data_IF_050908260023
#
_entry.id   IF_050908260023
#
_cell.length_a   1.000
_cell.length_b   1.000
_cell.length_c   1.000
_cell.angle_alpha   90.00
_cell.angle_beta   90.00
_cell.angle_gamma   90.00
#
_symmetry.space_group_name_H-M   'P 1'
#
loop_
_entity.id
_entity.type
_entity.pdbx_description
1 polymer ?
#
# COMPACT_ATOMS: atom_id res chain seq x y z
N UNK A 1 14.58 -67.64 20.14
CA UNK A 1 15.25 -68.47 19.63
C UNK A 1 16.27 -67.48 18.86
N UNK A 2 17.60 -67.40 18.96
CA UNK A 2 18.24 -66.16 18.63
C UNK A 2 18.93 -66.29 17.26
N UNK A 3 18.55 -65.28 15.99
CA UNK A 3 19.72 -65.13 15.54
C UNK A 3 19.96 -63.50 14.95
N UNK A 4 21.49 -63.04 15.35
CA UNK A 4 21.86 -61.80 14.73
C UNK A 4 22.06 -62.01 13.23
N UNK A 5 22.58 -61.03 12.85
CA UNK A 5 23.70 -60.62 11.88
C UNK A 5 23.42 -58.87 11.28
N UNK A 6 25.04 -58.42 11.38
CA UNK A 6 25.54 -57.15 11.28
C UNK A 6 25.26 -57.29 9.90
N UNK A 7 25.23 -55.15 9.52
CA UNK A 7 25.54 -55.31 8.18
C UNK A 7 25.79 -53.81 8.11
N UNK A 8 26.97 -53.25 8.48
CA UNK A 8 27.24 -51.86 8.02
C UNK A 8 27.73 -52.01 6.63
N UNK A 9 27.72 -50.99 6.12
CA UNK A 9 27.85 -50.27 4.86
C UNK A 9 27.86 -48.68 4.59
N UNK A 10 28.50 -47.96 5.14
CA UNK A 10 28.71 -46.73 4.77
C UNK A 10 29.05 -46.49 3.25
N UNK A 11 28.42 -45.91 2.60
CA UNK A 11 29.38 -45.86 1.53
C UNK A 11 28.29 -44.08 1.03
N UNK A 12 29.34 -43.32 1.37
CA UNK A 12 29.96 -41.93 0.67
C UNK A 12 29.88 -41.61 -0.97
N UNK A 13 28.98 -41.05 -1.28
CA UNK A 13 29.14 -40.69 -2.24
C UNK A 13 29.24 -38.96 -2.56
N UNK A 14 30.14 -38.32 -2.66
CA UNK A 14 30.51 -36.90 -2.72
C UNK A 14 30.39 -36.55 -4.45
N UNK A 15 29.60 -36.20 -4.74
CA UNK A 15 29.31 -35.84 -6.37
C UNK A 15 29.48 -34.12 -5.88
N UNK A 16 30.04 -32.96 -6.14
CA UNK A 16 30.64 -31.87 -6.44
C UNK A 16 30.40 -31.75 -8.08
N UNK A 17 29.51 -31.20 -8.35
CA UNK A 17 29.09 -30.81 -9.76
C UNK A 17 28.57 -29.66 -10.02
N UNK A 18 30.00 -29.14 -10.36
CA UNK A 18 30.10 -27.60 -10.70
C UNK A 18 29.26 -27.36 -11.81
N UNK A 19 28.00 -26.69 -11.54
CA UNK A 19 27.53 -25.68 -13.17
C UNK A 19 27.72 -24.64 -12.69
N UNK A 20 28.43 -24.26 -13.12
CA UNK A 20 28.63 -22.24 -13.98
C UNK A 20 28.00 -22.61 -15.01
N UNK A 21 26.82 -22.26 -15.13
CA UNK A 21 26.07 -22.01 -16.23
C UNK A 21 26.34 -20.61 -16.49
N UNK A 22 26.46 -20.04 -17.56
CA UNK A 22 26.62 -18.45 -18.02
C UNK A 22 25.19 -17.47 -17.90
N UNK A 23 25.77 -16.48 -16.93
CA UNK A 23 24.54 -15.48 -17.13
C UNK A 23 25.37 -14.54 -18.34
N UNK A 24 24.61 -14.53 -19.71
CA UNK A 24 25.33 -13.85 -20.33
C UNK A 24 24.52 -12.64 -20.11
N UNK A 25 23.96 -11.06 -19.15
CA UNK A 25 23.89 -10.33 -19.36
C UNK A 25 23.13 -9.68 -20.09
N UNK A 26 22.59 -9.63 -21.39
CA UNK A 26 21.71 -8.50 -22.06
C UNK A 26 21.42 -7.37 -21.46
N UNK A 27 21.88 -6.42 -21.65
CA UNK A 27 21.88 -5.27 -20.90
C UNK A 27 20.31 -4.43 -21.69
N UNK A 28 19.43 -4.57 -20.53
CA UNK A 28 18.37 -3.89 -20.88
C UNK A 28 18.79 -2.61 -20.19
N UNK A 29 18.94 -1.53 -21.03
CA UNK A 29 19.47 -0.04 -20.85
C UNK A 29 18.27 1.05 -20.33
N UNK A 30 17.32 -0.04 -18.85
CA UNK A 30 16.50 1.19 -18.39
C UNK A 30 17.46 1.99 -17.67
N UNK A 31 18.07 2.68 -17.68
CA UNK A 31 18.74 3.79 -16.94
C UNK A 31 17.65 3.47 -15.13
N UNK A 32 17.94 2.96 -14.15
CA UNK A 32 17.95 3.07 -13.09
C UNK A 32 19.30 3.89 -12.52
N UNK A 33 19.12 5.34 -12.51
CA UNK A 33 20.44 6.28 -12.15
C UNK A 33 20.21 5.45 -10.90
N UNK A 34 21.25 4.80 -10.36
CA UNK A 34 21.94 4.39 -9.23
C UNK A 34 21.86 5.72 -8.43
N UNK A 35 21.27 6.03 -7.00
CA UNK A 35 21.45 7.14 -6.16
C UNK A 35 22.56 7.26 -5.95
N UNK A 36 23.39 8.11 -6.58
CA UNK A 36 24.47 8.85 -6.30
C UNK A 36 24.48 9.90 -4.86
N UNK A 37 24.01 9.21 -4.12
CA UNK A 37 23.21 9.60 -2.78
C UNK A 37 24.59 10.71 -1.62
N UNK A 38 24.35 11.43 -1.72
CA UNK A 38 25.37 12.20 -0.49
C UNK A 38 25.56 11.43 0.70
N UNK A 39 26.15 10.71 1.13
CA UNK A 39 27.09 10.03 2.28
C UNK A 39 26.34 10.94 3.58
N UNK A 40 26.43 12.32 3.46
CA UNK A 40 26.04 13.13 4.78
C UNK A 40 24.97 13.73 4.82
N UNK A 41 24.15 12.62 5.21
CA UNK A 41 22.78 12.98 5.59
C UNK A 41 22.29 13.40 7.29
N UNK A 42 22.03 14.39 7.40
CA UNK A 42 22.06 15.07 8.94
C UNK A 42 20.75 14.30 9.54
N UNK A 43 20.77 14.01 11.01
CA UNK A 43 19.52 14.20 11.38
C UNK A 43 17.76 15.04 11.05
N UNK A 44 18.54 16.10 10.99
CA UNK A 44 16.96 17.09 10.35
C UNK A 44 17.10 16.66 8.72
N UNK A 45 17.21 16.11 8.24
CA UNK A 45 17.31 15.16 6.86
C UNK A 45 15.99 13.92 7.33
N UNK A 46 15.44 13.63 8.50
CA UNK A 46 14.85 12.35 9.16
C UNK A 46 13.52 12.99 9.54
N UNK A 47 12.48 12.22 9.30
CA UNK A 47 11.22 12.64 9.67
C UNK A 47 10.40 11.71 10.11
N UNK A 48 9.56 11.33 10.93
CA UNK A 48 8.63 10.24 11.61
C UNK A 48 6.98 10.26 10.12
N UNK A 49 6.90 9.00 10.39
CA UNK A 49 5.56 8.73 9.67
C UNK A 49 4.68 9.59 9.53
N UNK A 50 4.50 9.70 11.14
CA UNK A 50 3.28 10.23 11.13
C UNK A 50 3.67 11.85 11.32
N UNK A 51 4.19 12.36 11.54
CA UNK A 51 4.34 14.03 11.51
C UNK A 51 4.49 14.02 9.42
N UNK A 52 5.16 13.08 8.84
CA UNK A 52 4.87 12.84 7.43
C UNK A 52 3.27 13.18 6.79
N UNK A 53 2.65 12.09 7.66
CA UNK A 53 1.35 12.53 6.92
C UNK A 53 0.64 13.40 7.73
N UNK A 54 1.42 14.08 8.28
CA UNK A 54 0.17 15.36 8.96
C UNK A 54 1.13 16.58 7.67
N UNK A 55 2.15 16.50 7.22
CA UNK A 55 2.95 17.37 6.36
C UNK A 55 2.37 17.12 5.14
N UNK A 56 2.37 16.19 4.84
CA UNK A 56 2.30 15.77 3.27
C UNK A 56 1.04 14.89 3.22
N UNK A 57 0.17 15.78 2.57
CA UNK A 57 -1.38 15.28 2.50
C UNK A 57 -1.85 13.99 1.58
N UNK A 58 -0.92 13.66 0.62
CA UNK A 58 -1.22 12.89 -0.31
C UNK A 58 0.30 11.90 -0.29
N UNK A 59 -0.40 10.57 -0.64
CA UNK A 59 0.41 9.64 -0.35
C UNK A 59 -0.14 8.14 -1.28
N UNK A 60 0.99 8.11 -2.24
CA UNK A 60 0.14 6.80 -3.07
C UNK A 60 1.01 5.35 -2.88
N UNK A 61 0.46 4.87 -2.91
CA UNK A 61 0.91 3.30 -2.96
C UNK A 61 1.14 2.79 -4.52
N UNK A 62 2.57 2.37 -4.51
CA UNK A 62 3.49 1.49 -6.01
C UNK A 62 3.64 0.39 -5.65
N UNK A 63 4.59 0.32 -6.67
CA UNK A 63 6.13 -0.78 -6.68
C UNK A 63 6.99 -0.20 -6.17
N UNK A 64 7.73 -1.10 -4.96
CA UNK A 64 8.76 -0.71 -4.43
C UNK A 64 9.98 -0.48 -5.26
N UNK A 65 10.49 -0.70 -6.23
CA UNK A 65 11.16 -0.12 -7.43
C UNK A 65 10.32 0.83 -8.18
N UNK A 66 10.17 2.01 -7.59
CA UNK A 66 9.01 2.89 -8.54
C UNK A 66 9.80 3.49 -9.79
N UNK A 67 9.08 3.27 -10.74
CA UNK A 67 9.87 4.27 -12.07
C UNK A 67 8.35 5.23 -12.52
N UNK A 68 8.72 5.59 -13.60
CA UNK A 68 7.86 6.67 -14.44
C UNK A 68 6.56 5.66 -15.00
N UNK A 69 7.03 4.25 -15.30
CA UNK A 69 5.44 3.82 -15.50
C UNK A 69 5.02 2.95 -14.78
N UNK A 70 5.58 2.93 -13.24
CA UNK A 70 4.98 2.66 -12.16
C UNK A 70 3.49 2.78 -12.31
N UNK A 71 2.36 2.22 -11.95
CA UNK A 71 0.94 2.09 -11.68
C UNK A 71 0.96 2.61 -10.06
N UNK A 72 -0.31 3.65 -10.25
CA UNK A 72 -0.95 3.93 -8.77
C UNK A 72 -1.60 2.62 -8.11
N UNK A 73 -1.50 2.35 -7.49
CA UNK A 73 -2.54 0.98 -6.57
C UNK A 73 -3.71 1.48 -6.25
N UNK A 74 -3.30 2.68 -5.02
CA UNK A 74 -3.85 3.27 -4.12
C UNK A 74 -3.70 4.42 -3.75
N UNK A 75 -4.34 5.20 -2.89
CA UNK A 75 -4.25 6.72 -3.21
C UNK A 75 -4.57 7.03 -1.41
N UNK A 76 -3.96 7.97 -0.57
CA UNK A 76 -4.11 7.85 0.61
C UNK A 76 -4.33 9.65 0.66
N UNK A 77 -4.99 10.20 1.25
CA UNK A 77 -5.41 11.46 1.51
C UNK A 77 -5.68 11.57 3.20
N UNK A 78 -4.61 12.56 3.40
CA UNK A 78 -4.33 13.08 4.66
C UNK A 78 -5.12 14.35 5.01
N UNK A 79 -5.60 15.22 5.97
CA UNK A 79 -6.61 16.18 6.18
C UNK A 79 -6.86 16.50 8.04
N UNK A 80 -6.34 17.14 9.00
CA UNK A 80 -6.82 17.44 10.25
C UNK A 80 -7.31 16.24 10.89
N UNK A 81 -6.81 15.49 10.61
CA UNK A 81 -7.22 14.18 11.33
C UNK A 81 -7.83 13.10 11.35
N UNK A 82 -8.15 13.03 9.67
CA UNK A 82 -9.28 12.35 8.80
C UNK A 82 -7.67 11.72 7.93
N UNK A 83 -8.50 10.04 7.50
CA UNK A 83 -7.93 9.92 6.06
C UNK A 83 -8.91 9.13 5.02
N UNK A 84 -9.09 9.92 4.05
CA UNK A 84 -9.72 9.17 2.61
C UNK A 84 -8.72 8.26 2.47
N UNK A 85 -8.97 7.17 1.95
CA UNK A 85 -8.13 5.84 0.75
C UNK A 85 -9.16 5.42 -0.02
N UNK A 86 -8.43 5.89 -1.38
CA UNK A 86 -8.95 5.61 -2.60
C UNK A 86 -8.38 4.26 -3.31
N UNK A 87 -8.94 3.10 -3.34
CA UNK A 87 -8.34 1.43 -3.72
C UNK A 87 -8.92 0.77 -4.88
N UNK A 88 -8.86 0.35 -5.15
CA UNK A 88 -8.87 -0.87 -6.49
C UNK A 88 -9.47 -0.06 -8.18
N UNK A 89 -8.20 1.06 -8.02
CA UNK A 89 -8.36 1.56 -9.53
C UNK A 89 -8.60 0.79 -10.57
N UNK A 90 -9.68 1.13 -11.23
CA UNK A 90 -9.62 0.13 -12.79
C UNK A 90 -8.14 0.11 -13.93
N UNK A 91 -7.58 -1.14 -13.63
CA UNK A 91 -6.75 -1.55 -14.42
C UNK A 91 -6.42 -0.31 -15.69
N UNK A 92 -7.42 -0.29 -16.64
CA UNK A 92 -7.49 0.86 -17.77
C UNK A 92 -7.53 2.32 -17.75
N UNK A 93 -7.85 2.71 -16.03
CA UNK A 93 -7.49 4.04 -15.81
C UNK A 93 -6.93 4.54 -14.88
N UNK A 94 -5.65 2.98 -14.57
CA UNK A 94 -4.45 3.54 -13.56
C UNK A 94 -3.67 4.46 -14.33
N UNK A 95 -3.53 5.16 -13.53
CA UNK A 95 -2.13 6.75 -13.76
C UNK A 95 -1.01 5.75 -13.31
N UNK A 96 0.05 6.33 -14.04
CA UNK A 96 1.25 6.22 -13.99
C UNK A 96 1.99 7.43 -12.92
N UNK A 97 3.60 7.11 -12.70
CA UNK A 97 4.11 8.32 -11.81
C UNK A 97 4.26 9.34 -12.60
N UNK A 98 4.61 8.88 -14.03
CA UNK A 98 4.57 9.80 -15.03
C UNK A 98 3.34 11.05 -15.20
N UNK A 99 2.02 10.15 -15.35
CA UNK A 99 1.33 11.18 -15.72
C UNK A 99 0.92 12.04 -13.75
N UNK A 100 0.85 11.15 -12.88
CA UNK A 100 0.93 11.74 -11.74
C UNK A 100 1.84 13.31 -11.63
N UNK A 101 3.16 13.35 -12.19
CA UNK A 101 3.93 14.46 -12.49
C UNK A 101 3.72 16.20 -12.98
N UNK A 102 2.54 15.37 -13.62
CA UNK A 102 1.81 16.91 -14.74
C UNK A 102 0.25 17.00 -13.80
N UNK A 103 0.15 16.43 -12.64
CA UNK A 103 -0.79 16.89 -12.06
C UNK A 103 -0.74 17.49 -10.61
N UNK A 104 -1.38 18.47 -10.19
CA UNK A 104 -1.45 19.07 -8.57
C UNK A 104 -1.95 18.00 -7.93
N UNK A 105 -2.20 17.69 -6.54
CA UNK A 105 -2.81 17.29 -5.67
C UNK A 105 -3.98 16.99 -5.89
N UNK A 106 -4.78 18.42 -6.17
CA UNK A 106 -6.33 18.22 -6.29
C UNK A 106 -6.97 17.80 -7.48
N UNK A 107 -6.43 17.69 -8.41
CA UNK A 107 -6.05 17.04 -9.90
C UNK A 107 -6.32 15.48 -9.57
N UNK A 108 -4.91 15.39 -8.92
CA UNK A 108 -5.17 13.63 -8.65
C UNK A 108 -5.79 13.19 -8.27
N UNK A 109 -6.35 13.97 -6.93
CA UNK A 109 -7.58 13.13 -6.22
C UNK A 109 -8.64 12.77 -7.06
N UNK A 110 -9.16 14.24 -7.34
CA UNK A 110 -10.06 14.19 -8.59
C UNK A 110 -10.26 12.73 -9.84
N UNK A 111 -8.74 13.38 -10.36
CA UNK A 111 -8.82 11.66 -11.41
C UNK A 111 -8.69 10.39 -10.95
N UNK A 112 -8.12 10.09 -9.78
CA UNK A 112 -8.37 8.34 -8.46
C UNK A 112 -9.49 8.51 -8.17
N UNK A 113 -10.10 9.27 -7.81
CA UNK A 113 -11.50 9.40 -7.27
C UNK A 113 -12.92 9.11 -8.23
N UNK A 114 -12.71 9.39 -10.00
CA UNK A 114 -13.37 9.05 -10.59
C UNK A 114 -13.20 7.90 -10.90
N UNK A 115 -12.44 7.09 -10.35
CA UNK A 115 -11.88 5.89 -10.92
C UNK A 115 -11.50 4.41 -10.02
N UNK A 116 -11.81 4.92 -8.60
CA UNK A 116 -11.35 4.22 -7.45
C UNK A 116 -12.88 3.63 -7.32
N UNK A 117 -12.83 2.10 -6.99
CA UNK A 117 -14.28 1.02 -6.77
C UNK A 117 -14.53 1.37 -5.69
N UNK A 118 -13.47 1.38 -4.46
CA UNK A 118 -13.34 1.16 -3.31
C UNK A 118 -12.82 2.61 -2.39
N UNK A 119 -13.73 3.37 -1.66
CA UNK A 119 -13.04 4.62 -1.26
C UNK A 119 -13.60 4.50 0.58
N UNK A 120 -12.47 4.62 1.32
CA UNK A 120 -12.81 4.68 2.92
C UNK A 120 -12.45 5.94 3.47
N UNK A 121 -13.11 6.51 4.27
CA UNK A 121 -13.20 7.64 4.75
C UNK A 121 -13.54 7.79 6.27
N UNK A 122 -12.71 8.12 7.06
CA UNK A 122 -13.18 8.13 8.79
C UNK A 122 -11.79 8.87 9.00
N UNK A 123 -11.81 9.13 10.94
CA UNK A 123 -10.59 8.92 11.44
C UNK A 123 -9.31 8.29 11.69
N UNK A 124 -8.13 8.36 11.78
CA UNK A 124 -7.12 7.21 11.69
C UNK A 124 -6.42 7.39 13.15
N UNK A 125 -5.75 5.87 13.33
CA UNK A 125 -4.40 6.17 14.24
C UNK A 125 -3.36 5.36 13.51
N UNK A 126 -2.25 5.21 14.05
CA UNK A 126 -1.35 4.49 13.86
C UNK A 126 -1.00 3.64 15.19
N UNK A 127 -0.97 2.20 14.93
CA UNK A 127 -0.82 1.25 15.66
C UNK A 127 1.04 1.11 15.89
N UNK A 128 1.55 1.09 16.74
CA UNK A 128 2.82 0.82 16.32
C UNK A 128 2.47 -1.02 17.48
N UNK A 129 3.59 -1.70 16.62
CA UNK A 129 4.05 -2.86 16.90
C UNK A 129 4.89 -3.33 17.42
N UNK A 130 5.91 -3.05 18.68
CA UNK A 130 6.83 -3.45 19.22
C UNK A 130 7.77 -5.48 18.95
N UNK A 131 8.93 -4.78 18.98
CA UNK A 131 9.81 -6.02 18.82
C UNK A 131 9.59 -6.87 20.11
N UNK A 132 10.39 -8.12 19.97
CA UNK A 132 10.24 -9.22 21.45
C UNK A 132 10.66 -8.68 22.54
N UNK A 133 11.52 -7.97 22.65
CA UNK A 133 12.12 -7.23 23.27
C UNK A 133 11.15 -5.85 24.22
N UNK A 134 10.37 -5.58 23.13
CA UNK A 134 9.56 -4.21 23.98
C UNK A 134 10.43 -2.88 23.63
N UNK A 135 11.36 -2.54 22.70
CA UNK A 135 12.69 -1.63 22.92
C UNK A 135 12.39 -0.75 21.62
N UNK A 136 12.29 -1.15 20.45
CA UNK A 136 11.87 -1.02 19.01
C UNK A 136 10.55 -1.52 18.29
N UNK A 137 10.35 -0.18 17.58
CA UNK A 137 8.94 -0.20 16.62
C UNK A 137 9.75 -1.57 15.58
N UNK A 138 8.63 -2.53 15.76
CA UNK A 138 8.80 -3.84 14.44
C UNK A 138 7.80 -3.05 13.60
N UNK A 139 6.86 -3.10 13.68
CA UNK A 139 6.08 -2.60 12.12
C UNK A 139 5.00 -1.01 12.85
N UNK A 140 4.70 -0.80 12.33
CA UNK A 140 3.17 -0.10 12.15
C UNK A 140 2.28 -0.07 11.52
N UNK A 141 0.63 0.23 11.64
CA UNK A 141 -0.24 -0.30 11.16
C UNK A 141 -0.85 1.41 10.66
N UNK A 142 -1.18 1.33 9.98
CA UNK A 142 -2.08 2.91 9.79
C UNK A 142 -4.13 2.04 9.64
N UNK A 143 -4.35 2.51 10.32
CA UNK A 143 -6.28 1.92 10.93
C UNK A 143 -7.45 3.06 10.83
N UNK A 144 -8.27 2.97 10.33
CA UNK A 144 -9.26 3.50 10.21
C UNK A 144 -9.98 3.24 11.51
N UNK A 145 -10.55 4.07 12.24
CA UNK A 145 -10.97 3.36 13.47
C UNK A 145 -12.55 3.37 13.27
N UNK A 146 -13.43 2.98 14.31
CA UNK A 146 -14.54 2.65 13.98
C UNK A 146 -15.56 3.94 13.29
N UNK A 147 -16.83 3.78 13.16
CA UNK A 147 -17.63 4.82 12.41
C UNK A 147 -17.21 5.00 10.85
N UNK A 148 -16.19 4.65 10.69
CA UNK A 148 -15.58 5.05 9.27
C UNK A 148 -16.72 4.80 7.95
N UNK A 149 -16.76 5.76 7.00
CA UNK A 149 -17.44 5.66 5.74
C UNK A 149 -16.78 4.32 4.63
N UNK A 150 -17.86 3.83 4.48
CA UNK A 150 -17.09 3.05 3.22
C UNK A 150 -17.73 2.62 2.02
N UNK A 151 -17.72 3.47 0.80
CA UNK A 151 -17.92 3.53 -0.61
C UNK A 151 -17.73 2.27 -1.41
N UNK A 152 -18.26 1.11 -1.81
CA UNK A 152 -18.16 0.37 -3.05
C UNK A 152 -18.86 0.72 -4.21
N UNK A 153 -18.47 0.32 -5.41
CA UNK A 153 -18.73 0.87 -6.88
C UNK A 153 -18.61 -0.61 -7.37
N UNK A 154 -19.26 -1.27 -8.32
CA UNK A 154 -19.57 -1.96 -9.13
C UNK A 154 -20.05 -2.05 -10.38
N UNK A 155 -19.61 -2.34 -11.21
CA UNK A 155 -20.07 -2.88 -12.57
C UNK A 155 -21.93 -3.37 -12.48
N UNK A 156 -22.86 -2.90 -12.28
CA UNK A 156 -23.63 -3.49 -11.79
C UNK A 156 -24.44 -4.67 -13.20
N UNK A 157 -24.11 -4.70 -14.13
CA UNK A 157 -23.95 -5.80 -15.32
C UNK A 157 -23.50 -7.15 -14.41
N UNK A 158 -21.79 -6.88 -13.81
CA UNK A 158 -20.99 -7.49 -12.79
C UNK A 158 -22.01 -8.78 -11.98
N UNK A 159 -22.56 -7.58 -11.36
CA UNK A 159 -23.19 -7.87 -9.93
C UNK A 159 -24.48 -8.77 -10.73
N UNK A 160 -25.34 -8.34 -11.63
CA UNK A 160 -26.38 -8.94 -12.14
C UNK A 160 -26.01 -9.84 -12.27
N UNK A 161 -25.04 -10.64 -13.23
CA UNK A 161 -25.16 -11.53 -13.95
C UNK A 161 -24.69 -12.44 -12.78
N UNK A 162 -23.88 -12.26 -11.90
CA UNK A 162 -23.84 -13.18 -10.55
C UNK A 162 -24.60 -13.79 -9.87
N UNK A 163 -25.71 -12.96 -9.68
CA UNK A 163 -26.68 -13.10 -9.02
C UNK A 163 -27.84 -13.86 -9.51
N UNK A 164 -27.30 -14.50 -10.80
CA UNK A 164 -28.64 -15.86 -10.61
C UNK A 164 -30.02 -15.46 -11.42
N UNK A 165 -30.25 -13.84 -11.43
CA UNK A 165 -31.91 -13.60 -11.72
C UNK A 165 -31.69 -13.43 -13.49
N UNK A 166 -33.04 -12.99 -13.75
CA UNK A 166 -33.28 -13.03 -14.93
C UNK A 166 -33.30 -11.33 -15.24
N UNK A 167 -33.08 -11.03 -14.78
CA UNK A 167 -32.66 -8.98 -15.41
C UNK A 167 -32.43 -8.33 -14.56
N UNK A 168 -31.67 -7.39 -14.62
CA UNK A 168 -31.08 -5.77 -13.86
C UNK A 168 -32.36 -5.73 -12.94
N UNK A 169 -33.34 -5.69 -13.75
CA UNK A 169 -34.88 -4.92 -13.01
C UNK A 169 -34.80 -5.73 -11.34
N UNK A 170 -34.94 -6.76 -11.46
CA UNK A 170 -35.18 -8.19 -11.02
C UNK A 170 -33.85 -7.63 -9.82
N UNK A 171 -33.23 -7.96 -10.09
CA UNK A 171 -31.35 -7.47 -9.09
C UNK A 171 -31.94 -6.70 -7.87
N UNK A 172 -31.72 -5.07 -8.86
CA UNK A 172 -32.27 -3.86 -8.30
C UNK A 172 -33.12 -4.13 -7.17
N UNK A 173 -34.39 -4.66 -7.74
CA UNK A 173 -35.75 -5.12 -6.78
C UNK A 173 -35.44 -5.45 -5.70
N UNK A 174 -34.33 -6.85 -5.87
CA UNK A 174 -34.07 -7.76 -4.55
C UNK A 174 -33.03 -6.72 -3.35
N UNK A 175 -32.44 -5.88 -3.75
CA UNK A 175 -31.50 -4.82 -3.07
C UNK A 175 -32.41 -4.56 -2.23
N UNK A 176 -33.59 -3.65 -2.71
CA UNK A 176 -34.73 -2.66 -2.12
C UNK A 176 -35.23 -3.69 -1.36
N UNK A 177 -36.02 -4.70 -1.66
CA UNK A 177 -36.58 -5.71 -0.37
C UNK A 177 -35.39 -6.45 0.53
N UNK A 178 -34.43 -6.08 0.59
CA UNK A 178 -33.03 -6.50 0.99
C UNK A 178 -33.20 -4.94 2.21
N UNK A 179 -33.35 -3.73 1.96
CA UNK A 179 -33.33 -2.53 2.87
C UNK A 179 -31.57 -1.81 2.46
N UNK A 180 -31.21 -2.74 1.77
CA UNK A 180 -29.94 -2.11 1.31
C UNK A 180 -29.68 -0.74 0.86
N UNK A 181 -28.67 0.05 1.46
CA UNK A 181 -28.36 1.59 1.02
C UNK A 181 -27.51 1.25 -0.28
N UNK A 182 -27.85 1.79 -1.94
CA UNK A 182 -27.37 1.66 -2.80
C UNK A 182 -27.75 2.92 -3.45
N UNK A 183 -26.81 3.67 -4.56
CA UNK A 183 -27.18 3.88 -5.77
C UNK A 183 -26.78 3.99 -6.99
N UNK A 184 -27.85 3.72 -8.26
CA UNK A 184 -27.33 3.46 -9.34
C UNK A 184 -26.78 4.47 -10.63
N UNK A 185 -26.19 4.57 -11.03
CA UNK A 185 -25.64 5.74 -11.81
C UNK A 185 -25.25 4.85 -13.15
N UNK A 186 -25.99 5.26 -14.28
CA UNK A 186 -25.81 4.17 -15.12
C UNK A 186 -25.68 2.88 -15.16
N UNK A 187 -24.37 2.44 -15.30
CA UNK A 187 -24.01 0.82 -15.71
C UNK A 187 -23.34 0.48 -14.37
N UNK A 188 -23.18 1.73 -13.67
CA UNK A 188 -22.46 1.17 -12.00
C UNK A 188 -23.80 1.23 -10.48
N UNK A 189 -23.46 0.85 -9.51
CA UNK A 189 -24.12 0.50 -8.43
C UNK A 189 -22.83 0.79 -7.36
N UNK A 190 -23.38 2.12 -6.68
CA UNK A 190 -22.61 2.23 -5.59
C UNK A 190 -23.43 1.80 -4.35
N UNK A 191 -22.87 1.15 -3.29
CA UNK A 191 -23.05 0.86 -1.91
C UNK A 191 -22.32 1.80 -1.09
N UNK A 192 -23.27 2.74 -0.16
CA UNK A 192 -22.23 2.77 1.34
C UNK A 192 -22.70 2.58 2.34
N UNK A 193 -21.78 2.06 3.63
CA UNK A 193 -21.70 2.02 4.55
C UNK A 193 -21.19 2.73 5.46
N UNK A 194 -22.06 2.90 7.02
CA UNK A 194 -20.97 3.00 8.10
C UNK A 194 -20.24 1.88 8.50
N UNK A 195 -18.86 1.41 8.68
CA UNK A 195 -18.43 0.96 9.55
C UNK A 195 -18.15 0.63 10.88
N UNK A 196 -18.62 -0.52 11.62
CA UNK A 196 -18.65 -0.21 13.16
C UNK A 196 -17.45 -1.07 13.65
N UNK A 197 -16.33 -1.53 12.96
CA UNK A 197 -15.53 -2.10 13.46
C UNK A 197 -14.26 -1.61 12.69
N UNK A 198 -12.70 -1.40 13.02
CA UNK A 198 -11.72 -0.80 12.92
C UNK A 198 -11.25 -1.16 11.75
N UNK A 199 -10.67 -1.07 10.88
CA UNK A 199 -10.15 -1.44 9.58
C UNK A 199 -8.22 -1.15 9.41
N UNK A 200 -7.93 -2.36 9.44
CA UNK A 200 -6.10 -2.08 8.84
C UNK A 200 -6.54 -1.87 7.57
N UNK A 201 -5.71 -0.75 7.08
CA UNK A 201 -5.67 -0.19 6.13
C UNK A 201 -4.15 -1.02 5.21
N UNK A 202 -3.39 -0.49 5.79
CA UNK A 202 -1.43 -1.02 5.60
C UNK A 202 -0.99 -1.20 6.95
N UNK A 203 0.18 -1.68 6.89
CA UNK A 203 0.86 -2.15 7.76
C UNK A 203 2.44 -1.77 6.89
N UNK A 204 3.28 -0.48 7.79
CA UNK A 204 4.80 -0.07 7.14
C UNK A 204 5.60 -1.25 8.19
N UNK A 205 6.67 -1.84 7.48
CA UNK A 205 7.36 -2.49 8.28
C UNK A 205 9.06 -2.53 7.31
N UNK A 206 9.21 -1.91 6.60
CA UNK A 206 9.85 -1.57 5.56
C UNK A 206 11.31 -0.14 5.59
N UNK A 207 11.81 -0.28 4.70
CA UNK A 207 13.07 0.63 4.29
C UNK A 207 12.33 1.45 3.74
N UNK A 208 13.58 3.26 4.08
CA UNK A 208 13.29 4.06 3.46
C UNK A 208 13.12 4.00 2.19
N UNK A 209 12.76 4.43 1.26
CA UNK A 209 12.83 4.40 -0.28
C UNK A 209 12.46 6.40 -0.69
N UNK A 210 13.70 6.45 -1.56
CA UNK A 210 13.41 7.91 -1.88
C UNK A 210 13.98 7.58 -3.18
N UNK A 211 13.28 8.39 -4.54
CA UNK A 211 13.91 8.65 -6.08
C UNK A 211 13.08 9.82 -6.60
N UNK A 212 14.08 10.19 -7.56
CA UNK A 212 13.68 11.57 -8.36
C UNK A 212 13.35 10.54 -9.30
N UNK A 213 11.92 10.91 -9.77
CA UNK A 213 11.23 10.55 -11.28
C UNK A 213 10.84 11.98 -11.87
N UNK A 214 12.03 12.54 -12.89
CA UNK A 214 11.68 13.90 -13.64
C UNK A 214 12.24 15.21 -12.54
N UNK A 215 11.43 16.15 -12.38
CA UNK A 215 11.88 17.17 -11.04
C UNK A 215 11.41 16.91 -10.18
N UNK A 216 10.34 15.60 -10.08
CA UNK A 216 9.56 15.73 -8.42
C UNK A 216 10.44 14.12 -7.66
N UNK A 217 10.84 14.72 -6.54
CA UNK A 217 11.78 13.52 -5.73
C UNK A 217 9.92 13.15 -4.93
N UNK A 218 9.92 11.68 -5.15
CA UNK A 218 9.32 10.74 -4.32
C UNK A 218 10.02 10.31 -2.62
N UNK A 219 9.36 10.25 -1.83
CA UNK A 219 10.31 9.61 -0.70
C UNK A 219 8.55 8.67 0.34
N UNK A 220 9.59 8.15 0.86
CA UNK A 220 8.72 7.30 1.50
C UNK A 220 8.94 6.17 2.34
N UNK A 221 7.95 4.74 2.66
CA UNK A 221 8.28 3.68 3.30
C UNK A 221 7.86 2.40 2.03
N UNK A 222 8.59 1.47 2.07
CA UNK A 222 8.54 0.46 1.99
C UNK A 222 7.15 -0.43 2.96
N UNK A 223 5.89 -0.75 1.82
CA UNK A 223 4.87 -1.64 3.06
C UNK A 223 4.36 -3.21 2.56
N UNK A 224 5.73 -4.03 2.76
CA UNK A 224 5.86 -5.29 2.48
C UNK A 224 7.17 -5.25 1.39
N UNK A 225 7.35 -6.33 0.82
CA UNK A 225 7.92 -7.16 -0.13
C UNK A 225 7.96 -6.53 -1.47
N UNK A 226 7.28 -5.51 -2.03
CA UNK A 226 7.10 -5.10 -3.47
C UNK A 226 5.98 -3.91 -3.81
N UNK A 227 6.20 -3.27 -2.26
CA UNK A 227 4.75 -2.39 -2.24
C UNK A 227 5.03 -1.36 -1.38
N UNK A 228 5.31 0.32 -2.05
CA UNK A 228 5.56 1.56 -1.53
C UNK A 228 4.76 1.98 -1.56
N UNK A 229 4.94 2.83 -0.19
CA UNK A 229 4.20 4.37 -0.07
C UNK A 229 4.65 5.42 -0.28
N UNK A 230 4.68 6.27 -1.21
CA UNK A 230 5.71 7.28 -1.21
C UNK A 230 4.71 8.89 -1.13
N UNK A 231 5.07 9.67 -0.77
CA UNK A 231 4.64 11.19 -0.96
C UNK A 231 5.91 12.18 -2.06
N UNK A 232 5.00 13.02 -2.51
CA UNK A 232 5.85 13.92 -3.31
C UNK A 232 6.64 15.12 -2.18
N UNK A 233 7.51 15.42 -2.10
CA UNK A 233 8.80 16.06 -1.54
C UNK A 233 9.13 17.12 -1.88
N UNK A 234 9.31 18.54 -1.11
CA UNK A 234 9.49 19.58 -1.87
C UNK A 234 11.44 19.71 -2.31
N UNK A 235 12.06 20.27 -2.52
CA UNK A 235 12.93 20.33 -3.46
C UNK A 235 14.34 19.83 -2.31
N UNK A 236 14.79 18.56 -2.30
CA UNK A 236 15.55 18.16 -0.98
C UNK A 236 15.30 16.55 -0.92
N UNK A 237 16.38 15.80 -0.10
CA UNK A 237 16.15 14.56 0.73
C UNK A 237 15.07 15.10 1.75
N UNK A 238 14.28 14.42 1.74
CA UNK A 238 13.45 13.76 3.61
C UNK A 238 13.34 12.25 3.46
N UNK A 239 14.55 11.89 3.93
CA UNK A 239 13.75 10.13 4.72
C UNK A 239 12.53 10.36 5.65
N UNK A 240 11.90 9.51 5.37
CA UNK A 240 10.82 9.00 6.44
C UNK A 240 10.95 7.79 7.55
N UNK A 241 10.91 7.73 8.60
CA UNK A 241 11.54 7.22 9.48
C UNK A 241 9.92 6.39 10.03
N UNK A 242 10.11 4.96 10.69
CA UNK A 242 9.06 4.84 11.21
C UNK A 242 9.21 5.25 12.64
N UNK A 243 8.15 5.68 13.30
CA UNK A 243 7.74 6.38 14.77
C UNK A 243 8.29 5.26 16.05
N UNK A 244 8.91 5.88 16.86
CA UNK A 244 9.42 5.13 18.25
C UNK A 244 8.23 5.13 18.98
N UNK A 245 8.38 4.27 19.72
CA UNK A 245 7.77 3.93 21.14
C UNK A 245 7.44 5.30 21.76
N UNK A 246 8.40 6.19 22.07
CA UNK A 246 8.61 7.19 22.68
C UNK A 246 7.90 8.37 22.20
N UNK A 247 7.26 8.07 20.81
CA UNK A 247 6.48 9.32 19.98
C UNK A 247 5.70 10.18 20.88
N UNK A 248 5.43 11.18 20.47
CA UNK A 248 4.59 12.03 21.63
C UNK A 248 2.99 12.62 20.68
N UNK A 249 2.50 12.01 19.19
CA UNK A 249 1.67 12.29 18.79
C UNK A 249 0.69 11.52 19.43
N UNK A 250 -0.28 12.39 19.41
CA UNK A 250 -1.70 11.56 19.48
C UNK A 250 -1.96 10.76 18.72
N UNK A 251 -1.64 10.57 17.75
CA UNK A 251 -2.11 9.53 16.81
C UNK A 251 -1.74 8.55 17.27
N UNK A 252 -0.67 8.35 17.38
CA UNK A 252 0.34 6.81 17.73
C UNK A 252 -0.36 6.11 18.39
N UNK A 253 -0.77 5.03 19.04
CA UNK A 253 -0.98 3.43 19.62
C UNK A 253 0.35 2.89 19.72
N UNK A 254 0.21 2.22 20.77
CA UNK A 254 1.54 1.55 21.28
C UNK A 254 0.56 -0.11 21.38
N UNK A 255 0.76 -0.95 20.75
CA UNK A 255 -0.25 -2.34 20.99
C UNK A 255 1.13 -3.06 21.70
N UNK A 256 1.12 -3.39 23.29
CA UNK A 256 2.14 -4.35 23.58
C UNK A 256 1.92 -4.23 25.50
N UNK A 257 1.36 -5.35 25.89
CA UNK A 257 1.09 -6.59 26.29
C UNK A 257 -0.36 -6.98 25.95
#
# INVERSE_FOLDING_TARGET
MIKKINGLVILTTITALSLLGACGSEENSSEVQANEGRQDYSPEDFKKISDGFEEYSVWIETSNTPSRESSIRALFVFSDENLTSYGNINDEDKLTLEEVNELTDDELIKQVEKHATRISEGEYTLDITLDEFGQNTKEISLILEEDYNHIITYDLKSLYWESGLSSEVEYIASLEEKGDQFEVNNEDITFTSIEDEPKNLLTINGGMISQRIFDTTYSGLSIGEQTALLSRVDEGFIGFVIDSPDTTNNRVTIEGK
#
